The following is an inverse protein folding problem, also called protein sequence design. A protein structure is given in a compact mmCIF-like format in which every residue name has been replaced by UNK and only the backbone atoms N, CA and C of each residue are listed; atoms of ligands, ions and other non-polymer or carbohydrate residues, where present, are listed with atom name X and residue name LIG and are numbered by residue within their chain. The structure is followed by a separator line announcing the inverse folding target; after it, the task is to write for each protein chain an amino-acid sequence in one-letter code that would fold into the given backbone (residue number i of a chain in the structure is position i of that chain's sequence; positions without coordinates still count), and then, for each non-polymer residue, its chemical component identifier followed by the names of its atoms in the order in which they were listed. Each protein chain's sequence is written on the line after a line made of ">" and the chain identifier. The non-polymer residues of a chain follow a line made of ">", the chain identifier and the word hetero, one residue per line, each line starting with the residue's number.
data_IF_321115685822
#
_entry.id   IF_321115685822
#
_cell.length_a   1.000
_cell.length_b   1.000
_cell.length_c   1.000
_cell.angle_alpha   90.00
_cell.angle_beta   90.00
_cell.angle_gamma   90.00
#
_symmetry.space_group_name_H-M   'P 1'
#
loop_
_entity.id
_entity.type
_entity.pdbx_description
1 polymer ?
#
# COMPACT_ATOMS: atom_id res chain seq x y z
N UNK A 1 10.57 -4.90 24.14
CA UNK A 1 10.28 -3.24 23.01
C UNK A 1 9.59 -3.61 21.91
N UNK A 2 8.29 -4.09 22.02
CA UNK A 2 7.84 -4.15 20.42
C UNK A 2 6.24 -3.00 20.37
N UNK A 3 6.25 -2.13 21.24
CA UNK A 3 5.28 -1.40 21.23
C UNK A 3 5.12 0.49 21.15
N UNK A 4 6.06 0.34 20.92
CA UNK A 4 6.03 2.05 21.22
C UNK A 4 6.93 2.64 19.97
N UNK A 5 7.40 1.70 18.67
CA UNK A 5 7.46 2.71 17.60
C UNK A 5 6.09 3.29 16.74
N UNK A 6 5.04 2.81 17.03
CA UNK A 6 4.26 3.56 16.22
C UNK A 6 3.28 4.05 17.11
N UNK A 7 3.02 4.57 18.60
CA UNK A 7 1.80 4.94 19.05
C UNK A 7 2.13 6.90 18.98
N UNK A 8 3.07 7.58 18.37
CA UNK A 8 3.34 8.52 18.66
C UNK A 8 4.05 9.28 17.38
N UNK A 9 3.32 10.00 16.26
CA UNK A 9 4.68 10.69 15.53
C UNK A 9 5.69 11.57 16.40
N UNK A 10 6.58 11.33 16.19
CA UNK A 10 7.76 11.73 17.07
C UNK A 10 8.05 13.18 16.70
N UNK A 11 7.36 13.14 15.92
CA UNK A 11 7.95 15.37 15.86
C UNK A 11 6.51 15.56 15.89
N UNK A 12 6.14 16.13 16.58
CA UNK A 12 4.63 17.07 17.19
C UNK A 12 4.46 18.55 16.43
N UNK A 13 5.62 18.21 14.85
CA UNK A 13 5.53 19.68 13.99
C UNK A 13 4.32 19.01 12.99
N UNK A 14 3.64 19.93 12.93
CA UNK A 14 2.30 19.43 10.82
C UNK A 14 3.58 19.30 9.87
N UNK A 15 3.40 17.97 9.39
CA UNK A 15 3.93 18.02 8.03
C UNK A 15 3.96 18.81 7.04
N UNK A 16 2.98 18.85 7.13
CA UNK A 16 2.15 20.40 5.96
C UNK A 16 2.79 21.55 5.92
N UNK A 17 3.24 22.04 7.41
CA UNK A 17 3.81 23.37 7.55
C UNK A 17 5.28 22.95 7.76
N UNK A 18 5.92 22.37 7.64
CA UNK A 18 7.60 21.76 7.54
C UNK A 18 7.66 23.10 6.25
N UNK A 19 8.82 23.60 6.49
CA UNK A 19 9.88 23.64 5.38
C UNK A 19 10.65 22.97 4.71
N UNK A 20 11.03 23.22 3.40
CA UNK A 20 11.71 22.17 2.15
C UNK A 20 11.06 21.99 1.05
N UNK A 21 11.29 21.29 0.55
CA UNK A 21 10.64 20.67 -0.41
C UNK A 21 9.84 19.83 -1.19
N UNK A 22 9.41 19.63 -1.95
CA UNK A 22 8.20 18.29 -2.20
C UNK A 22 9.05 16.78 -1.46
N UNK A 23 10.08 16.75 -1.30
CA UNK A 23 10.84 15.40 -1.49
C UNK A 23 11.52 15.26 0.11
N UNK A 24 12.18 16.36 0.49
CA UNK A 24 12.40 17.17 1.97
C UNK A 24 11.78 17.88 2.50
N UNK A 25 11.31 17.75 3.83
CA UNK A 25 11.44 18.86 4.43
C UNK A 25 12.35 18.53 5.96
N UNK A 26 12.02 19.79 6.57
CA UNK A 26 13.09 20.18 8.21
C UNK A 26 11.87 19.73 8.88
N UNK A 27 12.07 19.20 9.65
CA UNK A 27 11.92 18.92 11.34
C UNK A 27 12.41 20.04 11.94
N UNK A 28 11.59 21.33 12.56
CA UNK A 28 12.50 22.09 13.02
C UNK A 28 12.92 21.78 14.51
N UNK A 29 11.77 21.19 15.19
CA UNK A 29 11.42 20.13 16.47
C UNK A 29 12.84 19.31 16.49
N UNK A 30 13.34 18.69 15.74
CA UNK A 30 14.82 17.91 15.23
C UNK A 30 15.22 18.11 15.13
N UNK A 31 15.49 19.05 14.33
CA UNK A 31 16.60 19.89 13.45
C UNK A 31 17.37 18.92 12.50
N UNK A 32 16.42 18.16 11.53
CA UNK A 32 16.33 16.73 10.90
C UNK A 32 15.85 16.89 9.94
N UNK A 33 16.82 16.61 8.57
CA UNK A 33 15.51 16.47 7.30
C UNK A 33 14.96 15.24 6.75
N UNK A 34 13.82 15.25 6.96
CA UNK A 34 12.79 13.95 6.82
C UNK A 34 12.70 13.93 5.19
N UNK A 35 13.00 12.65 4.64
CA UNK A 35 12.93 12.47 3.04
C UNK A 35 11.62 11.80 2.72
N UNK A 36 10.42 12.29 1.67
CA UNK A 36 9.63 12.46 1.56
C UNK A 36 9.55 10.68 0.65
N UNK A 37 8.56 9.82 1.07
CA UNK A 37 8.74 8.27 0.75
C UNK A 37 7.13 8.09 0.04
N UNK A 38 6.58 9.61 0.46
CA UNK A 38 5.12 8.87 -0.13
C UNK A 38 5.01 8.53 -1.57
N UNK A 39 5.69 8.67 -2.31
CA UNK A 39 5.67 8.42 -3.80
C UNK A 39 6.85 6.22 -3.81
N UNK A 40 7.21 6.28 -3.01
CA UNK A 40 8.17 5.18 -3.09
C UNK A 40 7.39 3.75 -2.89
N UNK A 41 7.63 2.71 -3.22
CA UNK A 41 6.77 1.27 -3.01
C UNK A 41 7.22 0.77 -1.67
N UNK A 42 6.37 0.32 -1.18
CA UNK A 42 6.54 -0.54 -0.03
C UNK A 42 7.76 -1.57 0.15
N UNK A 43 8.43 -1.99 -0.78
CA UNK A 43 9.57 -2.98 -1.21
C UNK A 43 10.20 -1.48 -0.85
N UNK A 44 10.73 -0.82 -1.60
CA UNK A 44 11.99 0.48 -1.42
C UNK A 44 11.93 0.80 -0.19
N UNK A 45 10.44 0.77 0.93
CA UNK A 45 10.76 1.64 2.42
C UNK A 45 10.76 0.45 3.02
N UNK A 46 10.71 -0.39 2.48
CA UNK A 46 11.48 -1.49 4.14
C UNK A 46 12.69 -1.88 3.82
N UNK A 47 13.07 -1.88 2.53
CA UNK A 47 14.26 -2.37 1.96
C UNK A 47 15.52 -1.36 2.84
N UNK A 48 15.34 -0.34 2.77
CA UNK A 48 16.07 1.19 2.45
C UNK A 48 15.75 1.99 4.22
N UNK A 49 14.73 1.57 4.39
CA UNK A 49 14.43 2.56 5.78
C UNK A 49 13.89 1.81 7.04
N UNK A 50 13.09 0.63 7.07
CA UNK A 50 12.63 0.29 7.84
C UNK A 50 13.32 0.04 9.44
N UNK A 51 13.50 0.03 10.06
CA UNK A 51 13.87 -0.68 10.93
C UNK A 51 15.50 0.10 11.41
N UNK A 52 15.59 1.24 10.56
CA UNK A 52 16.88 1.83 10.51
C UNK A 52 16.81 3.10 11.72
N UNK A 53 15.49 3.45 12.47
CA UNK A 53 15.59 4.80 13.21
C UNK A 53 15.80 5.84 12.57
N UNK A 54 15.23 6.18 11.13
CA UNK A 54 14.84 7.09 10.68
C UNK A 54 13.72 7.57 10.53
N UNK A 55 13.44 8.98 10.54
CA UNK A 55 12.33 9.68 10.40
C UNK A 55 12.04 9.71 9.03
N UNK A 56 11.14 9.86 8.38
CA UNK A 56 10.74 9.75 7.55
C UNK A 56 9.41 10.15 7.10
N UNK A 57 8.85 11.00 5.70
CA UNK A 57 7.26 11.48 5.47
C UNK A 57 6.62 9.85 4.67
N UNK A 58 5.66 9.51 5.30
CA UNK A 58 4.82 8.50 4.35
C UNK A 58 3.65 9.10 3.98
N UNK A 59 3.10 8.58 3.44
CA UNK A 59 1.49 8.69 2.89
C UNK A 59 0.58 8.18 3.66
N UNK A 60 -0.74 8.60 4.19
CA UNK A 60 -1.78 7.64 5.47
C UNK A 60 -1.71 6.02 5.17
N UNK A 61 -1.74 6.03 3.85
CA UNK A 61 -2.15 4.54 3.51
C UNK A 61 -0.60 3.76 3.64
N UNK A 62 0.10 4.36 3.81
CA UNK A 62 1.67 3.91 3.75
C UNK A 62 1.89 3.94 5.70
N UNK A 63 1.54 4.51 5.75
CA UNK A 63 1.10 4.82 7.73
C UNK A 63 0.30 3.67 8.10
N UNK A 64 -0.66 3.58 7.91
CA UNK A 64 -1.86 2.91 8.57
C UNK A 64 -1.56 0.96 7.74
N UNK A 65 -0.49 1.08 6.65
CA UNK A 65 -0.09 -0.11 6.27
C UNK A 65 0.94 -1.05 7.28
N UNK A 66 1.76 -0.07 7.88
CA UNK A 66 3.18 -0.24 8.69
C UNK A 66 2.62 -0.50 10.06
N UNK A 67 1.12 0.54 10.54
CA UNK A 67 0.71 0.19 11.64
C UNK A 67 -0.35 -0.79 12.07
N UNK A 68 -0.78 -1.54 11.35
CA UNK A 68 -1.32 -2.93 11.05
C UNK A 68 0.04 -4.02 11.41
N UNK A 69 1.11 -4.16 10.78
CA UNK A 69 1.25 -4.52 10.25
C UNK A 69 3.06 -4.99 11.76
N UNK A 70 2.84 -6.75 12.29
CA UNK A 70 3.08 -7.09 13.46
C UNK A 70 4.82 -7.39 13.24
N UNK A 71 4.86 -7.71 11.98
CA UNK A 71 6.67 -7.92 11.75
C UNK A 71 6.34 -7.69 10.03
N UNK A 72 7.85 -7.70 8.80
CA UNK A 72 7.63 -8.00 7.60
C UNK A 72 8.67 -9.43 7.68
N UNK A 73 7.97 -10.41 7.36
CA UNK A 73 8.53 -11.67 6.85
C UNK A 73 9.03 -11.72 4.86
N UNK A 74 7.73 -11.20 4.06
CA UNK A 74 7.79 -11.06 3.05
C UNK A 74 7.15 -10.21 2.22
N UNK A 75 7.81 -9.33 1.23
CA UNK A 75 6.47 -8.63 -0.12
C UNK A 75 6.83 -8.98 -1.06
N UNK A 76 5.51 -8.95 -1.70
CA UNK A 76 5.66 -9.35 -3.18
C UNK A 76 4.68 -8.33 -3.85
N UNK A 77 5.68 -7.91 -4.82
CA UNK A 77 5.03 -6.52 -5.57
C UNK A 77 4.41 -7.60 -6.39
N UNK A 78 3.27 -7.13 -6.95
CA UNK A 78 2.33 -7.79 -8.39
C UNK A 78 1.82 -6.18 -8.98
N UNK A 79 2.45 -6.24 -10.28
CA UNK A 79 1.72 -5.19 -11.17
C UNK A 79 1.82 -5.57 -12.66
N UNK A 80 0.50 -5.89 -13.12
CA UNK A 80 0.12 -5.81 -14.32
C UNK A 80 -0.11 -4.82 -15.28
N UNK A 81 1.15 -4.63 -16.40
CA UNK A 81 1.57 -3.73 -17.41
C UNK A 81 0.29 -4.41 -18.23
N UNK A 82 -0.65 -3.49 -18.22
CA UNK A 82 -1.33 -3.75 -19.56
C UNK A 82 -0.67 -2.95 -20.64
N UNK A 83 -0.01 -3.53 -21.30
CA UNK A 83 0.62 -3.29 -22.97
C UNK A 83 -0.84 -3.46 -23.78
N UNK A 84 -1.42 -2.00 -24.84
CA UNK A 84 -2.35 -2.45 -25.36
C UNK A 84 -2.06 -3.44 -26.36
N UNK A 85 -3.43 -4.11 -26.47
CA UNK A 85 -4.24 -5.00 -27.57
C UNK A 85 -3.49 -6.38 -27.26
N UNK A 86 -3.59 -7.17 -26.95
CA UNK A 86 -4.09 -8.84 -27.25
C UNK A 86 -4.39 -9.34 -25.66
N UNK A 87 -5.52 -9.75 -25.73
CA UNK A 87 -6.38 -10.63 -24.78
C UNK A 87 -5.57 -11.97 -25.11
N UNK A 88 -4.32 -12.39 -24.58
CA UNK A 88 -3.59 -13.55 -24.09
C UNK A 88 -2.77 -14.22 -23.33
N UNK A 89 -2.15 -12.73 -22.59
CA UNK A 89 -0.99 -13.51 -21.46
C UNK A 89 -0.54 -12.00 -20.67
N UNK A 90 -1.44 -12.29 -19.49
CA UNK A 90 -1.42 -11.96 -18.35
C UNK A 90 -0.18 -12.58 -17.31
N UNK A 91 1.16 -12.61 -17.74
CA UNK A 91 1.66 -13.30 -17.12
C UNK A 91 3.16 -12.31 -17.05
N UNK A 92 3.58 -12.35 -15.38
CA UNK A 92 4.75 -11.56 -15.28
C UNK A 92 4.15 -10.03 -14.60
N UNK A 93 4.47 -10.18 -13.23
CA UNK A 93 4.13 -8.63 -12.64
C UNK A 93 4.57 -9.39 -10.95
N UNK A 94 4.42 -11.10 -10.53
CA UNK A 94 4.73 -11.41 -9.52
C UNK A 94 5.98 -12.67 -9.20
N UNK A 95 7.32 -11.17 -9.20
CA UNK A 95 8.34 -12.41 -9.60
C UNK A 95 8.81 -12.86 -8.20
N UNK A 96 8.04 -13.03 -7.09
CA UNK A 96 8.27 -13.94 -5.92
C UNK A 96 7.25 -14.94 -5.03
N UNK A 97 6.42 -15.02 -5.51
CA UNK A 97 5.61 -16.59 -5.40
C UNK A 97 4.75 -16.56 -6.53
N UNK A 98 5.37 -17.71 -7.01
CA UNK A 98 4.34 -18.69 -7.64
C UNK A 98 3.50 -19.78 -6.64
N UNK A 99 2.16 -19.11 -6.17
CA UNK A 99 1.61 -20.11 -5.53
C UNK A 99 0.88 -20.78 -6.73
N UNK A 100 0.84 -22.12 -6.54
CA UNK A 100 0.20 -22.97 -7.43
C UNK A 100 -1.21 -22.69 -7.45
N UNK A 101 -1.61 -22.46 -6.19
CA UNK A 101 -3.38 -22.06 -6.51
C UNK A 101 -3.22 -20.61 -5.59
N UNK A 102 -3.65 -19.54 -6.96
CA UNK A 102 -3.97 -18.04 -6.57
C UNK A 102 -5.52 -17.54 -6.80
N UNK A 103 -5.18 -16.68 -6.14
CA UNK A 103 -6.96 -15.76 -6.83
C UNK A 103 -6.63 -14.52 -7.10
N UNK A 104 -7.13 -14.56 -8.31
CA UNK A 104 -7.18 -13.08 -9.08
C UNK A 104 -8.00 -12.54 -8.86
N UNK A 105 -7.42 -11.01 -8.41
CA UNK A 105 -8.17 -10.32 -7.77
C UNK A 105 -8.59 -8.87 -9.44
N UNK A 106 -9.53 -8.54 -9.86
CA UNK A 106 -9.37 -7.31 -10.90
C UNK A 106 -10.02 -6.28 -10.51
N UNK A 107 -9.96 -4.84 -10.27
CA UNK A 107 -10.69 -4.38 -10.48
C UNK A 107 -10.41 -2.37 -10.85
N UNK A 108 -11.31 -1.73 -10.60
CA UNK A 108 -11.17 -0.29 -11.24
C UNK A 108 -10.95 0.72 -9.99
N UNK A 109 -10.12 1.06 -9.86
CA UNK A 109 -9.70 2.19 -8.18
C UNK A 109 -10.37 3.16 -8.97
N UNK A 110 -11.72 3.38 -7.84
CA UNK A 110 -12.17 5.03 -7.64
C UNK A 110 -11.95 5.67 -6.09
N UNK A 111 -12.15 6.85 -6.20
CA UNK A 111 -12.43 7.93 -4.47
C UNK A 111 -13.82 7.78 -4.25
N UNK A 112 -14.08 8.42 -3.39
CA UNK A 112 -15.14 8.53 -2.90
C UNK A 112 -16.41 9.63 -4.14
N UNK A 113 -16.04 10.13 -4.62
CA UNK A 113 -16.49 11.04 -5.76
C UNK A 113 -16.81 10.59 -7.44
N UNK A 114 -15.87 8.87 -7.23
CA UNK A 114 -16.16 8.18 -8.03
C UNK A 114 -15.48 8.55 -9.60
N UNK A 115 -14.32 9.20 -9.32
CA UNK A 115 -13.34 9.98 -10.19
C UNK A 115 -12.49 8.54 -10.32
N UNK A 116 -11.62 8.13 -11.49
CA UNK A 116 -10.86 7.19 -11.62
C UNK A 116 -9.58 7.32 -11.32
N UNK A 117 -8.80 6.38 -10.25
CA UNK A 117 -7.45 6.44 -9.70
C UNK A 117 -6.54 6.34 -10.42
N UNK A 118 -5.69 6.99 -11.14
CA UNK A 118 -4.35 6.48 -12.22
C UNK A 118 -2.94 6.49 -11.37
N UNK A 119 -2.38 5.44 -11.88
CA UNK A 119 -0.78 5.24 -11.34
C UNK A 119 -0.88 4.89 -9.40
N UNK A 120 -2.35 4.71 -9.22
CA UNK A 120 -2.36 4.66 -7.51
C UNK A 120 -1.51 3.25 -6.79
N UNK A 121 -0.60 3.48 -6.21
CA UNK A 121 -0.54 2.22 -5.22
C UNK A 121 -1.82 1.62 -4.68
N UNK A 122 -2.16 0.24 -4.84
CA UNK A 122 -2.88 -0.45 -4.38
C UNK A 122 -2.02 -1.72 -3.37
N UNK A 123 -2.31 -1.89 -2.01
CA UNK A 123 -1.87 -2.22 -0.97
C UNK A 123 -2.75 -3.62 -0.16
N UNK A 124 -2.54 -4.63 -0.08
CA UNK A 124 -2.72 -5.43 0.55
C UNK A 124 -1.95 -6.87 1.59
N UNK A 125 -2.22 -6.37 2.87
CA UNK A 125 -2.15 -7.27 3.73
C UNK A 125 -2.20 -8.48 4.70
N UNK A 126 -1.76 -9.75 4.22
CA UNK A 126 -2.46 -10.73 4.57
C UNK A 126 -1.81 -11.21 6.05
N UNK A 127 -2.91 -11.31 6.85
CA UNK A 127 -3.07 -12.21 8.20
C UNK A 127 -2.06 -12.72 8.67
N UNK A 128 -2.19 -14.13 7.85
CA UNK A 128 -1.63 -15.53 8.13
C UNK A 128 -0.22 -15.88 8.10
N UNK A 129 0.37 -14.95 6.27
CA UNK A 129 1.77 -15.04 6.54
C UNK A 129 2.47 -13.89 6.83
N UNK A 130 1.91 -13.10 7.65
CA UNK A 130 2.50 -11.35 7.02
C UNK A 130 3.55 -10.72 5.96
N UNK A 131 2.34 -11.17 4.69
CA UNK A 131 2.93 -10.95 3.39
C UNK A 131 2.08 -9.81 2.87
N UNK A 132 3.05 -8.89 2.32
CA UNK A 132 2.87 -7.18 2.12
C UNK A 132 2.42 -7.73 -0.02
N UNK A 133 1.08 -7.56 -0.07
CA UNK A 133 1.18 -7.47 -1.78
C UNK A 133 0.84 -5.58 -2.87
N UNK A 134 1.52 -5.80 -3.42
CA UNK A 134 1.37 -4.64 -3.56
C UNK A 134 1.11 -4.32 -4.89
N UNK A 135 0.26 -3.47 -5.91
CA UNK A 135 0.36 -3.69 -7.51
C UNK A 135 -0.14 -1.87 -7.44
N UNK A 136 -0.02 -1.32 -8.78
CA UNK A 136 -0.56 0.37 -9.01
C UNK A 136 -1.89 -0.27 -10.11
N UNK A 137 -2.85 0.92 -10.41
CA UNK A 137 -3.16 1.07 -11.23
C UNK A 137 -2.60 1.83 -12.60
N UNK A 138 -3.76 1.41 -13.32
CA UNK A 138 -3.02 1.69 -14.86
C UNK A 138 -3.78 3.56 -15.10
N UNK A 139 -3.05 3.55 -16.42
CA UNK A 139 -4.22 4.95 -16.33
C UNK A 139 -5.61 5.07 -16.95
N UNK A 140 -6.10 3.71 -17.38
CA UNK A 140 -7.68 3.20 -16.72
C UNK A 140 -8.36 3.14 -15.85
N UNK A 141 -7.53 3.63 -14.49
CA UNK A 141 -7.47 3.09 -12.98
C UNK A 141 -7.93 1.51 -12.41
N UNK A 142 -7.08 0.46 -13.53
CA UNK A 142 -7.50 -0.76 -13.43
C UNK A 142 -5.94 -1.06 -12.92
N UNK A 143 -6.58 -2.32 -11.75
CA UNK A 143 -5.42 -3.13 -11.40
C UNK A 143 -5.49 -4.28 -11.33
N UNK A 144 -4.94 -5.13 -11.21
CA UNK A 144 -4.80 -6.59 -10.54
C UNK A 144 -3.41 -7.09 -9.64
N UNK A 145 -4.48 -8.21 -8.85
CA UNK A 145 -3.39 -8.63 -7.74
C UNK A 145 -3.51 -10.46 -7.75
N UNK A 146 -2.74 -11.16 -7.29
CA UNK A 146 -2.94 -12.33 -6.96
C UNK A 146 -2.25 -13.26 -5.85
N UNK A 147 -3.54 -13.46 -5.30
CA UNK A 147 -2.61 -13.83 -3.89
C UNK A 147 -3.44 -15.21 -3.61
N UNK A 148 -2.86 -15.60 -2.73
CA UNK A 148 -3.24 -17.17 -2.28
C UNK A 148 -4.92 -17.50 -2.03
N UNK A 149 -4.43 -18.50 -2.49
CA UNK A 149 -5.83 -19.42 -2.23
C UNK A 149 -6.31 -19.70 -0.36
N UNK A 150 -7.17 -19.33 0.10
CA UNK A 150 -7.66 -19.61 1.99
C UNK A 150 -6.91 -18.41 2.43
N UNK A 151 -6.45 -17.50 2.08
CA UNK A 151 -6.07 -16.47 2.79
C UNK A 151 -6.98 -15.40 3.34
N UNK A 152 -6.56 -15.05 4.35
CA UNK A 152 -7.35 -13.43 5.20
C UNK A 152 -6.70 -12.11 5.07
N UNK A 153 -7.42 -11.75 4.67
CA UNK A 153 -6.48 -9.70 4.38
C UNK A 153 -6.75 -9.19 5.56
N UNK A 154 -6.06 -8.51 6.39
CA UNK A 154 -6.36 -7.83 7.68
C UNK A 154 -6.13 -6.27 7.35
N UNK A 155 -5.29 -6.09 5.97
CA UNK A 155 -5.67 -4.87 5.61
C UNK A 155 -5.54 -4.67 4.33
N UNK A 156 -6.10 -3.71 3.43
CA UNK A 156 -5.79 -3.15 2.09
C UNK A 156 -6.78 -1.69 1.68
N UNK A 157 -5.88 -1.09 1.09
CA UNK A 157 -6.18 0.43 0.73
C UNK A 157 -7.33 0.48 0.04
N UNK A 158 -8.02 -0.67 -0.16
CA UNK A 158 -9.38 -1.17 -1.14
C UNK A 158 -10.26 -1.46 -0.48
N UNK A 159 -11.67 -0.75 0.01
CA UNK A 159 -12.72 -0.55 1.43
C UNK A 159 -12.95 -2.27 0.47
N UNK A 160 -13.52 -2.89 -0.09
CA UNK A 160 -14.00 -4.33 -0.65
C UNK A 160 -13.06 -5.61 -0.15
N UNK A 161 -11.59 -5.10 -0.01
CA UNK A 161 -10.56 -6.11 0.33
C UNK A 161 -10.47 -6.15 1.97
N UNK A 162 -10.57 -4.76 2.94
CA UNK A 162 -10.74 -4.60 4.54
C UNK A 162 -11.37 -6.16 4.92
N UNK A 163 -10.43 -6.62 5.47
CA UNK A 163 -11.38 -7.48 6.70
C UNK A 163 -11.61 -8.98 5.65
N UNK A 164 -11.23 -9.29 4.16
CA UNK A 164 -11.94 -10.32 3.30
C UNK A 164 -11.29 -11.11 3.32
N UNK A 165 -11.93 -12.57 3.19
CA UNK A 165 -11.27 -14.32 3.12
C UNK A 165 -11.42 -14.06 1.98
N UNK A 166 -10.34 -14.51 1.39
CA UNK A 166 -10.06 -15.01 -0.04
C UNK A 166 -10.32 -16.59 0.05
N UNK A 167 -11.45 -17.32 -0.03
CA UNK A 167 -11.88 -18.77 -0.23
C UNK A 167 -11.56 -19.22 -1.62
N UNK A 168 -11.68 -20.81 -1.65
CA UNK A 168 -11.22 -21.51 -2.81
C UNK A 168 -11.87 -20.75 -4.55
N UNK A 169 -11.96 -19.90 -4.64
CA UNK A 169 -12.16 -19.33 -5.99
C UNK A 169 -11.19 -18.69 -6.56
N UNK A 170 -11.10 -19.11 -7.86
CA UNK A 170 -10.04 -18.67 -9.01
C UNK A 170 -10.02 -17.12 -8.62
N UNK A 171 -11.07 -16.47 -9.31
CA UNK A 171 -11.15 -14.97 -9.76
C UNK A 171 -12.02 -14.11 -8.82
N UNK A 172 -11.71 -12.94 -8.31
CA UNK A 172 -13.01 -11.80 -8.15
C UNK A 172 -12.55 -10.76 -8.51
N UNK A 173 -13.83 -10.37 -9.35
CA UNK A 173 -14.15 -8.79 -10.03
C UNK A 173 -15.09 -8.22 -9.21
N UNK A 174 -14.26 -6.81 -8.74
CA UNK A 174 -14.19 -5.90 -7.57
C UNK A 174 -15.38 -5.10 -8.84
N UNK A 175 -15.44 -4.21 -10.11
CA UNK A 175 -15.84 -3.32 -10.81
C UNK A 175 -15.14 -2.65 -10.75
N UNK A 176 -15.84 -1.41 -9.51
CA UNK A 176 -15.74 -0.48 -8.98
C UNK A 176 -15.20 -0.58 -7.74
N UNK A 177 -13.82 -0.76 -7.12
CA UNK A 177 -12.86 -0.47 -6.02
C UNK A 177 -12.64 0.44 -5.63
N UNK A 178 -13.91 1.13 -4.03
CA UNK A 178 -13.44 2.04 -3.47
C UNK A 178 -12.32 2.38 -2.70
N UNK A 179 -11.31 3.34 -3.25
CA UNK A 179 -10.44 3.34 -1.95
C UNK A 179 -10.74 3.24 -0.59
N UNK A 180 -10.42 3.20 0.56
CA UNK A 180 -10.47 4.15 1.63
C UNK A 180 -10.07 5.90 1.60
N UNK A 181 -10.65 6.28 1.96
CA UNK A 181 -10.06 7.95 2.50
C UNK A 181 -9.34 7.68 3.64
N UNK A 182 -8.33 7.64 4.23
CA UNK A 182 -7.74 7.71 5.07
C UNK A 182 -8.01 9.32 5.77
N UNK A 183 -8.42 9.76 6.26
CA UNK A 183 -9.00 10.96 7.04
C UNK A 183 -7.43 11.54 7.35
N UNK A 184 -7.27 12.66 6.83
CA UNK A 184 -6.29 13.86 7.35
C UNK A 184 -6.23 13.31 8.66
N UNK A 185 -5.03 12.87 9.54
CA UNK A 185 -5.11 13.04 11.02
C UNK A 185 -5.65 14.40 11.44
N UNK A 186 -6.28 14.63 11.88
CA UNK A 186 -6.81 15.49 11.93
C UNK A 186 -5.39 16.39 12.55
N UNK A 187 -4.89 17.33 11.88
CA UNK A 187 -4.19 18.62 12.47
C UNK A 187 -4.99 19.58 13.29
N UNK A 188 -4.08 19.37 14.92
CA UNK A 188 -4.95 19.68 15.86
C UNK A 188 -4.56 21.13 15.72
N UNK A 189 -5.02 21.91 15.53
CA UNK A 189 -5.46 23.71 15.68
C UNK A 189 -4.58 23.99 16.80
#
# INVERSE_FOLDING_TARGET
>A
MKKELLQNNPCLEDCDQMKGTSDEKLCEKCMTTLPNLSNKSIESIVKNYFGKKKCVILSNHQLELFLKMKQLKKITIASSLFIGTTFMFSAYGQTHVQHADSCLIKGIAIDEDREILKERAIYVYLKDDDTIYETRTNENGEFQLNLPLNCEIDYSNIKQLKNKKIRNRKQIHLRKAKTITVSRAPGFF
#
